data_IF_314241873553
#
_entry.id   IF_314241873553
#
_cell.length_a   1.000
_cell.length_b   1.000
_cell.length_c   1.000
_cell.angle_alpha   90.00
_cell.angle_beta   90.00
_cell.angle_gamma   90.00
#
_symmetry.space_group_name_H-M   'P 1'
#
loop_
_entity.id
_entity.type
_entity.pdbx_description
1 polymer ?
#
# COMPACT_ATOMS: atom_id res chain seq x y z
N UNK A 1 -1.58 -14.99 -21.33
CA UNK A 1 -1.42 -14.44 -19.66
C UNK A 1 -2.54 -13.40 -19.74
N UNK A 2 -3.28 -13.63 -18.53
CA UNK A 2 -4.16 -12.50 -18.17
C UNK A 2 -3.56 -11.32 -17.63
N UNK A 3 -4.17 -9.75 -18.24
CA UNK A 3 -4.15 -8.48 -17.80
C UNK A 3 -3.68 -8.61 -16.34
N UNK A 4 -4.39 -9.11 -15.73
CA UNK A 4 -4.50 -9.27 -14.16
C UNK A 4 -3.28 -9.80 -13.40
N UNK A 5 -2.37 -10.40 -13.88
CA UNK A 5 -1.02 -11.24 -13.50
C UNK A 5 0.53 -10.71 -14.30
N UNK A 6 -0.26 -9.91 -15.45
CA UNK A 6 0.94 -8.99 -15.46
C UNK A 6 1.00 -7.45 -14.34
N UNK A 7 -0.23 -6.74 -14.64
CA UNK A 7 0.16 -5.95 -13.27
C UNK A 7 0.45 -6.25 -11.81
N UNK A 8 0.45 -7.94 -11.31
CA UNK A 8 0.80 -8.05 -10.07
C UNK A 8 2.39 -8.46 -10.37
N UNK A 9 2.67 -8.80 -11.79
CA UNK A 9 4.35 -9.13 -11.38
C UNK A 9 5.09 -7.20 -11.71
N UNK A 10 4.39 -6.97 -12.59
CA UNK A 10 5.34 -5.32 -12.03
C UNK A 10 4.72 -4.93 -10.98
N UNK A 11 3.83 -5.09 -10.57
CA UNK A 11 4.03 -4.64 -8.97
C UNK A 11 4.87 -5.49 -8.02
N UNK A 12 5.55 -6.55 -7.92
CA UNK A 12 6.00 -7.30 -7.07
C UNK A 12 7.22 -6.60 -7.52
N UNK A 13 7.83 -6.34 -8.77
CA UNK A 13 8.58 -6.00 -9.80
C UNK A 13 9.23 -4.84 -9.34
N UNK A 14 8.85 -3.86 -8.49
CA UNK A 14 8.94 -2.56 -8.34
C UNK A 14 9.69 -2.71 -7.06
N UNK A 15 11.17 -1.46 -7.09
CA UNK A 15 12.36 -1.07 -6.48
C UNK A 15 11.80 -0.29 -5.63
N UNK A 16 10.95 0.86 -5.92
CA UNK A 16 10.72 2.17 -5.34
C UNK A 16 9.58 1.75 -4.19
N UNK A 17 9.19 2.26 -2.45
CA UNK A 17 8.58 2.41 -2.04
C UNK A 17 7.22 2.92 -2.14
N UNK A 18 6.24 2.24 -1.84
CA UNK A 18 5.01 3.05 -2.12
C UNK A 18 4.44 2.83 -0.76
N UNK A 19 4.51 2.18 -0.11
CA UNK A 19 3.73 2.25 1.30
C UNK A 19 4.86 2.07 2.47
N UNK A 20 4.47 2.73 3.44
CA UNK A 20 5.38 3.06 4.95
C UNK A 20 4.61 2.21 6.29
N UNK A 21 5.40 1.61 6.99
CA UNK A 21 4.78 1.42 7.75
C UNK A 21 5.37 1.79 9.40
N UNK A 22 4.71 2.34 10.28
CA UNK A 22 4.63 2.74 11.64
C UNK A 22 4.48 2.03 12.70
N UNK A 23 4.54 1.13 13.29
CA UNK A 23 3.90 0.93 14.43
C UNK A 23 4.65 1.35 15.39
N UNK A 24 3.25 1.36 16.93
CA UNK A 24 3.16 1.78 17.82
C UNK A 24 2.34 1.01 19.10
N UNK A 25 2.70 0.38 19.75
CA UNK A 25 2.20 -0.54 20.52
C UNK A 25 1.57 -1.69 20.17
N UNK A 26 0.20 -1.63 20.06
CA UNK A 26 -0.70 -2.26 19.84
C UNK A 26 -1.74 -2.05 18.47
N UNK A 27 -0.79 -0.77 17.88
CA UNK A 27 -1.22 -0.09 16.32
C UNK A 27 -0.67 -0.19 15.46
N UNK A 28 -0.77 0.16 14.26
CA UNK A 28 0.16 0.40 12.67
C UNK A 28 -0.34 1.50 12.32
N UNK A 29 0.51 2.48 11.53
CA UNK A 29 -0.08 3.30 10.99
C UNK A 29 0.48 3.02 9.18
N UNK A 30 -0.55 3.08 8.39
CA UNK A 30 0.49 2.24 7.21
C UNK A 30 -0.17 3.72 6.22
N UNK A 31 1.18 4.06 5.57
CA UNK A 31 0.90 5.69 4.68
C UNK A 31 1.32 4.95 2.91
N UNK A 32 0.17 5.06 2.62
CA UNK A 32 0.48 5.24 1.21
C UNK A 32 1.13 5.99 0.35
N UNK A 33 2.44 6.20 0.03
CA UNK A 33 3.33 6.90 -0.53
C UNK A 33 3.73 7.03 -1.72
N UNK A 34 2.79 7.95 -2.48
CA UNK A 34 3.24 8.46 -3.81
C UNK A 34 2.50 9.86 -3.72
N UNK A 35 2.88 10.85 -3.46
CA UNK A 35 2.05 11.72 -3.30
C UNK A 35 1.90 12.83 -4.60
N UNK A 36 2.96 12.15 -5.21
CA UNK A 36 3.06 13.35 -6.34
C UNK A 36 2.56 12.73 -7.23
N UNK A 37 1.79 11.71 -7.43
CA UNK A 37 0.81 10.92 -8.10
C UNK A 37 -0.70 10.64 -6.88
N UNK A 38 -0.82 11.60 -6.13
CA UNK A 38 -1.83 11.66 -5.25
C UNK A 38 -2.33 10.12 -4.76
N UNK A 39 -1.29 9.25 -4.34
CA UNK A 39 -1.56 8.10 -3.96
C UNK A 39 -2.53 7.38 -4.91
N UNK A 40 -2.80 7.63 -6.56
CA UNK A 40 -3.11 6.32 -7.30
C UNK A 40 -2.84 4.93 -6.97
N UNK A 41 -4.22 4.24 -7.03
CA UNK A 41 -4.02 2.44 -6.64
C UNK A 41 -3.60 1.89 -7.79
N UNK A 42 -2.08 1.97 -8.16
CA UNK A 42 -1.35 1.66 -9.07
C UNK A 42 -0.94 0.11 -8.58
N UNK A 43 -0.73 -0.62 -9.75
CA UNK A 43 -0.23 -2.23 -9.26
C UNK A 43 0.80 -2.10 -7.99
N UNK A 44 1.59 -1.48 -8.07
CA UNK A 44 3.26 -1.68 -6.94
C UNK A 44 2.70 -1.11 -5.66
N UNK A 45 1.64 -0.18 -5.46
CA UNK A 45 1.06 0.17 -4.34
C UNK A 45 0.25 -0.18 -3.97
N UNK A 46 -0.82 -1.10 -4.45
CA UNK A 46 -1.52 -2.19 -4.23
C UNK A 46 -0.99 -3.57 -3.58
N UNK A 47 0.07 -4.00 -4.57
CA UNK A 47 0.34 -4.93 -4.15
C UNK A 47 1.50 -4.78 -2.80
N UNK A 48 2.06 -3.71 -2.73
CA UNK A 48 2.80 -3.23 -1.30
C UNK A 48 1.77 -2.97 -0.41
N UNK A 49 0.76 -2.42 -0.08
CA UNK A 49 0.00 -1.93 0.79
C UNK A 49 -0.83 -3.65 1.06
N UNK A 50 -1.55 -4.10 0.12
CA UNK A 50 -1.86 -5.76 0.55
C UNK A 50 -0.60 -6.08 1.02
N UNK A 51 0.45 -6.58 1.16
CA UNK A 51 1.30 -6.92 1.67
C UNK A 51 2.01 -6.79 2.89
N UNK A 52 1.99 -5.35 3.19
CA UNK A 52 1.95 -4.50 4.94
C UNK A 52 1.07 -5.04 5.16
N UNK A 53 -0.72 -5.27 4.65
CA UNK A 53 -1.63 -5.23 5.75
C UNK A 53 -1.92 -6.61 5.93
N UNK A 54 -1.68 -7.71 5.03
CA UNK A 54 -1.40 -9.03 5.16
C UNK A 54 -0.65 -9.10 6.53
N UNK A 55 0.70 -8.81 6.41
CA UNK A 55 1.72 -8.95 7.32
C UNK A 55 0.69 -8.41 8.74
N UNK A 56 0.62 -7.22 8.75
CA UNK A 56 -0.17 -6.84 10.32
C UNK A 56 -1.39 -7.48 10.82
N UNK A 57 -2.50 -8.58 9.95
CA UNK A 57 -3.44 -9.04 9.96
C UNK A 57 -2.71 -10.27 10.71
N UNK A 58 -1.66 -11.03 10.37
CA UNK A 58 -0.82 -12.07 11.21
C UNK A 58 -0.50 -11.40 12.83
N UNK A 59 -0.59 -10.27 12.74
CA UNK A 59 0.38 -10.29 14.06
C UNK A 59 -1.02 -9.95 14.89
N UNK A 60 -0.72 -10.98 15.95
CA UNK A 60 -1.73 -10.89 17.25
C UNK A 60 -1.59 -9.74 18.37
N UNK A 61 -0.20 -8.87 18.32
CA UNK A 61 -0.01 -7.74 19.17
C UNK A 61 -0.61 -6.46 18.15
N UNK A 62 -1.01 -6.27 17.01
CA UNK A 62 -1.66 -5.57 16.31
C UNK A 62 -2.91 -5.89 16.30
N UNK A 63 -4.06 -4.54 17.18
CA UNK A 63 -5.20 -4.61 17.58
C UNK A 63 -5.94 -3.42 16.47
N UNK A 64 -4.93 -2.75 15.95
CA UNK A 64 -5.64 -1.47 15.06
C UNK A 64 -4.89 -1.25 14.27
N UNK A 65 -5.47 0.05 12.80
CA UNK A 65 -4.60 -0.25 11.74
C UNK A 65 -5.30 0.83 11.29
N UNK A 66 -4.65 2.16 11.21
CA UNK A 66 -4.92 3.20 10.33
C UNK A 66 -4.17 3.42 9.11
N UNK A 67 -4.77 3.19 8.15
CA UNK A 67 -4.65 4.30 6.81
C UNK A 67 -4.97 5.20 6.08
N UNK A 68 -3.96 5.59 5.58
CA UNK A 68 -3.62 6.94 5.69
C UNK A 68 -2.52 7.29 4.19
N UNK A 69 -3.08 8.45 3.60
CA UNK A 69 -1.90 8.94 2.42
C UNK A 69 -0.90 10.14 3.04
N UNK A 70 0.48 9.69 2.42
CA UNK A 70 1.09 10.71 2.29
C UNK A 70 0.93 12.11 1.71
N UNK A 71 0.85 13.53 1.96
CA UNK A 71 0.50 14.45 1.67
C UNK A 71 -0.45 15.04 1.76
N UNK A 72 -1.12 15.67 0.40
CA UNK A 72 -2.23 16.27 0.77
C UNK A 72 -3.51 15.63 0.47
N UNK A 73 -3.48 14.55 0.79
CA UNK A 73 -5.06 13.61 0.07
C UNK A 73 -4.56 11.94 0.51
N UNK A 74 -5.53 11.23 0.61
CA UNK A 74 -5.57 10.09 0.99
C UNK A 74 -5.30 9.21 -0.28
N UNK A 75 -6.20 9.37 -1.65
CA UNK A 75 -5.87 8.56 -2.32
C UNK A 75 -6.77 8.98 -3.45
N UNK A 76 -6.29 9.13 -4.68
CA UNK A 76 -7.25 9.79 -5.82
C UNK A 76 -7.70 8.67 -6.70
N UNK A 77 -7.64 7.13 -6.17
CA UNK A 77 -8.25 5.97 -6.78
C UNK A 77 -7.48 5.18 -7.28
N UNK A 78 -8.29 4.52 -8.65
CA UNK A 78 -8.14 3.38 -9.40
C UNK A 78 -7.04 4.06 -10.72
N UNK A 79 -5.57 3.23 -10.66
CA UNK A 79 -5.29 3.80 -11.54
C UNK A 79 -6.19 3.32 -13.12
N UNK A 80 -6.20 4.49 -14.40
CA UNK A 80 -6.54 4.06 -15.55
C UNK A 80 -6.47 3.53 -16.95
N UNK A 81 -4.70 3.62 -15.97
CA UNK A 81 -3.38 3.71 -17.35
C UNK A 81 -3.44 2.36 -17.43
#
# INVERSE_FOLDING_TARGET
>A
MSIYQELLRQGHDATESFVDVVRRDHSAVVTLNEPQRLNILSAPLVVQAKAALVELAADPEIRTVVLTGAGRGFSAGADLE
#
